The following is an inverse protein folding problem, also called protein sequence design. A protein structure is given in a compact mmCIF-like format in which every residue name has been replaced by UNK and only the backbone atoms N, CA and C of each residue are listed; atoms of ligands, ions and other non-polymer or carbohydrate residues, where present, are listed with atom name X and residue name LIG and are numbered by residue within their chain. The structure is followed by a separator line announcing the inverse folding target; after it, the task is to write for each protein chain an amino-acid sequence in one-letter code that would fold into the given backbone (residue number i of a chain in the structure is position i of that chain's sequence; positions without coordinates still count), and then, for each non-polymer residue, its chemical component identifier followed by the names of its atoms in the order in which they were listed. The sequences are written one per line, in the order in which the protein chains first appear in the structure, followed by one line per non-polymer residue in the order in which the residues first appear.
data_IF_231595391724
#
_entry.id   IF_231595391724
#
_cell.length_a   1.000
_cell.length_b   1.000
_cell.length_c   1.000
_cell.angle_alpha   90.00
_cell.angle_beta   90.00
_cell.angle_gamma   90.00
#
_symmetry.space_group_name_H-M   'P 1'
#
loop_
_entity.id
_entity.type
_entity.pdbx_description
1 polymer ?
#
# COMPACT_ATOMS: atom_id res chain seq x y z
N UNK A 1 -11.54 -4.57 -20.91
CA UNK A 1 -11.86 -3.87 -19.94
C UNK A 1 -11.18 -4.59 -19.10
N UNK A 2 -10.66 -4.16 -18.09
CA UNK A 2 -9.62 -5.09 -17.43
C UNK A 2 -10.12 -6.55 -16.68
N UNK A 3 -9.62 -7.52 -17.56
CA UNK A 3 -10.18 -8.85 -16.69
C UNK A 3 -8.85 -9.32 -15.87
N UNK A 4 -9.11 -9.75 -14.72
CA UNK A 4 -7.57 -10.27 -13.80
C UNK A 4 -7.26 -8.95 -12.95
N UNK A 5 -8.22 -8.62 -12.06
CA UNK A 5 -7.83 -7.59 -10.94
C UNK A 5 -8.75 -8.92 -9.80
N UNK A 6 -7.57 -9.24 -9.09
CA UNK A 6 -7.47 -10.42 -7.90
C UNK A 6 -8.41 -9.76 -6.82
N UNK A 7 -9.28 -10.95 -6.36
CA UNK A 7 -10.56 -10.24 -5.58
C UNK A 7 -10.17 -9.25 -4.22
N UNK A 8 -8.40 -9.57 -3.89
CA UNK A 8 -7.79 -8.54 -2.80
C UNK A 8 -7.28 -7.71 -3.46
N UNK A 9 -6.92 -7.06 -4.52
CA UNK A 9 -6.53 -5.88 -5.17
C UNK A 9 -8.24 -5.06 -5.42
N UNK A 10 -9.57 -5.81 -6.07
CA UNK A 10 -10.84 -5.26 -5.77
C UNK A 10 -11.32 -4.74 -4.26
N UNK A 11 -11.00 -5.41 -3.13
CA UNK A 11 -11.29 -4.56 -1.54
C UNK A 11 -10.09 -3.87 -1.37
N UNK A 12 -8.63 -3.85 -1.65
CA UNK A 12 -7.67 -2.64 -1.20
C UNK A 12 -8.27 -1.36 -2.12
N UNK A 13 -8.55 -1.20 -3.54
CA UNK A 13 -9.34 -0.43 -3.99
C UNK A 13 -10.51 0.28 -3.82
N UNK A 14 -11.40 -0.64 -3.40
CA UNK A 14 -12.93 -0.24 -2.47
C UNK A 14 -12.03 0.88 -1.05
N UNK A 15 -11.87 -0.12 -0.32
CA UNK A 15 -10.94 0.69 0.62
C UNK A 15 -10.33 1.99 0.30
N UNK A 16 -9.72 2.31 0.11
CA UNK A 16 -8.88 3.30 -0.72
C UNK A 16 -10.00 4.30 -1.08
N UNK A 17 -10.84 3.76 -2.01
CA UNK A 17 -12.10 4.92 -2.46
C UNK A 17 -12.55 5.26 -1.60
N UNK A 18 -13.01 4.60 -0.13
CA UNK A 18 -13.39 5.55 0.75
C UNK A 18 -12.77 6.11 1.38
N UNK A 19 -11.81 6.16 1.48
CA UNK A 19 -10.84 6.82 2.16
C UNK A 19 -10.63 7.90 1.84
N UNK A 20 -10.72 7.83 0.05
CA UNK A 20 -10.48 9.66 -0.64
C UNK A 20 -11.57 10.17 -0.49
N UNK A 21 -13.17 9.72 -0.36
CA UNK A 21 -14.50 9.82 -0.09
C UNK A 21 -14.55 11.01 1.25
N UNK A 22 -14.02 10.38 2.57
CA UNK A 22 -13.92 10.30 3.51
C UNK A 22 -12.88 11.73 4.04
N UNK A 23 -11.61 11.95 3.54
CA UNK A 23 -10.72 12.60 4.21
C UNK A 23 -9.77 12.97 2.78
N UNK A 24 -9.98 12.58 1.15
CA UNK A 24 -9.52 13.57 0.29
C UNK A 24 -9.56 14.73 0.39
N UNK A 25 -9.10 15.66 -0.81
CA UNK A 25 -9.63 17.26 -1.48
C UNK A 25 -9.04 16.90 -2.68
N UNK A 26 -9.62 16.97 -3.90
CA UNK A 26 -9.63 17.46 -5.40
C UNK A 26 -9.71 15.57 -5.87
N UNK A 27 -10.23 14.52 -5.08
CA UNK A 27 -10.12 13.38 -5.49
C UNK A 27 -8.45 12.73 -5.19
N UNK A 28 -7.63 13.50 -4.28
CA UNK A 28 -7.01 12.76 -3.75
C UNK A 28 -6.70 12.71 -1.74
N UNK A 29 -6.07 11.75 -1.99
CA UNK A 29 -5.75 11.54 -0.05
C UNK A 29 -3.89 12.25 -0.13
N UNK A 30 -3.77 12.88 1.07
CA UNK A 30 -2.37 13.09 1.07
C UNK A 30 -2.65 12.61 2.55
N UNK A 31 -1.27 11.99 2.63
CA UNK A 31 -0.88 11.44 4.41
C UNK A 31 0.19 11.45 4.29
N UNK A 32 0.30 11.99 5.95
CA UNK A 32 1.72 12.68 6.72
C UNK A 32 2.02 11.58 7.10
N UNK A 33 3.18 11.01 6.82
CA UNK A 33 3.83 10.20 7.63
C UNK A 33 4.96 11.36 8.52
N UNK A 34 4.47 11.41 9.66
CA UNK A 34 5.07 11.95 10.49
C UNK A 34 5.99 11.01 11.32
N UNK A 35 7.01 10.78 10.98
CA UNK A 35 8.48 9.80 11.98
C UNK A 35 7.72 10.30 13.16
N UNK A 36 7.22 9.44 13.77
CA UNK A 36 6.65 9.48 15.75
C UNK A 36 7.89 9.48 16.25
N UNK A 37 8.06 10.70 17.22
CA UNK A 37 9.62 10.43 17.72
C UNK A 37 9.81 9.10 18.67
N UNK A 38 10.70 8.46 18.79
CA UNK A 38 11.12 6.97 19.23
C UNK A 38 10.27 6.42 20.30
N UNK A 39 9.48 6.32 20.28
CA UNK A 39 8.88 6.24 21.47
C UNK A 39 7.63 4.60 21.29
N UNK A 40 7.86 3.22 21.40
CA UNK A 40 7.28 2.26 21.44
C UNK A 40 5.80 2.16 19.98
N UNK A 41 6.86 1.00 19.79
CA UNK A 41 5.59 -0.04 19.09
C UNK A 41 4.56 0.40 18.37
N UNK A 42 5.34 1.06 16.93
CA UNK A 42 4.59 1.20 15.60
C UNK A 42 4.92 -0.06 14.85
N UNK A 43 3.64 -1.18 14.86
CA UNK A 43 3.50 -1.80 14.04
C UNK A 43 3.75 -1.89 12.75
N UNK A 44 4.80 -1.84 12.39
CA UNK A 44 5.70 -1.30 10.86
C UNK A 44 4.65 -2.55 9.73
N UNK A 45 4.06 -1.77 9.04
CA UNK A 45 3.35 -2.48 7.81
C UNK A 45 4.68 -2.66 7.34
N UNK A 46 4.61 -4.02 7.18
CA UNK A 46 6.05 -4.28 6.45
C UNK A 46 5.61 -4.66 5.34
N UNK A 47 5.29 -3.89 4.03
CA UNK A 47 5.36 -3.64 2.95
C UNK A 47 6.29 -4.90 2.57
N UNK A 48 6.18 -5.68 1.87
CA UNK A 48 6.57 -7.42 1.82
C UNK A 48 6.86 -7.07 0.38
N UNK A 49 7.89 -6.23 0.22
CA UNK A 49 8.31 -6.52 -1.16
C UNK A 49 8.53 -7.92 -1.91
N UNK A 50 7.92 -8.24 -2.24
CA UNK A 50 8.00 -9.66 -3.05
C UNK A 50 8.92 -8.91 -4.26
N UNK A 51 9.68 -8.63 -4.47
CA UNK A 51 10.48 -8.42 -5.80
C UNK A 51 11.31 -9.23 -5.70
N UNK A 52 10.95 -10.76 -6.78
CA UNK A 52 11.64 -11.71 -6.92
C UNK A 52 12.61 -11.05 -7.89
N UNK A 53 14.03 -10.57 -8.09
CA UNK A 53 14.50 -10.77 -8.80
C UNK A 53 15.47 -11.96 -8.86
N UNK A 54 14.78 -13.27 -9.85
CA UNK A 54 15.86 -14.35 -9.87
C UNK A 54 17.19 -14.24 -9.86
N UNK A 55 18.28 -14.90 -9.21
CA UNK A 55 19.95 -14.49 -8.92
C UNK A 55 20.03 -15.70 -9.88
N UNK A 56 20.61 -15.02 -11.37
CA UNK A 56 20.59 -15.69 -12.58
C UNK A 56 22.33 -15.45 -12.08
N UNK A 57 22.84 -16.69 -11.49
CA UNK A 57 24.45 -16.22 -11.19
C UNK A 57 25.48 -17.76 -10.89
N UNK A 58 25.65 -18.15 -11.72
CA UNK A 58 26.97 -19.35 -12.08
C UNK A 58 27.76 -19.72 -10.74
N UNK A 59 28.17 -21.39 -11.14
CA UNK A 59 28.70 -21.91 -11.62
C UNK A 59 28.72 -23.43 -11.11
#
# INVERSE_FOLDING_TARGET
MTGDESPVRSTARAHLSQLIEMFGTDGCLRIHTASAPDGGSADQIAVSDSSRAEDDGQL
#
